data_IF_433074130722
#
_entry.id   IF_433074130722
#
_cell.length_a   1.000
_cell.length_b   1.000
_cell.length_c   1.000
_cell.angle_alpha   90.00
_cell.angle_beta   90.00
_cell.angle_gamma   90.00
#
_symmetry.space_group_name_H-M   'P 1'
#
loop_
_entity.id
_entity.type
_entity.pdbx_description
1 polymer ?
#
# COMPACT_ATOMS: atom_id res chain seq x y z
N UNK A 1 22.13 -8.97 -16.34
CA UNK A 1 22.47 -9.01 -14.47
C UNK A 1 24.48 -8.57 -14.74
N UNK A 2 24.98 -8.87 -15.96
CA UNK A 2 26.47 -9.09 -15.73
C UNK A 2 27.64 -8.13 -15.87
N UNK A 3 27.06 -6.56 -15.86
CA UNK A 3 27.79 -5.54 -15.29
C UNK A 3 27.85 -6.15 -13.49
N UNK A 4 27.11 -6.41 -12.83
CA UNK A 4 27.26 -6.41 -11.36
C UNK A 4 28.22 -7.18 -10.95
N UNK A 5 28.74 -8.39 -11.96
CA UNK A 5 29.87 -9.52 -11.63
C UNK A 5 31.49 -8.78 -12.00
N UNK A 6 31.23 -7.89 -13.60
CA UNK A 6 32.00 -7.01 -13.57
C UNK A 6 32.85 -6.21 -12.73
N UNK A 7 31.77 -5.51 -12.41
CA UNK A 7 32.55 -4.61 -11.04
C UNK A 7 32.66 -4.79 -9.98
N UNK A 8 32.59 -6.19 -9.25
CA UNK A 8 32.78 -7.09 -8.10
C UNK A 8 34.22 -7.23 -8.49
N UNK A 9 34.63 -7.92 -9.15
CA UNK A 9 35.82 -8.81 -10.40
C UNK A 9 36.48 -7.25 -10.12
N UNK A 10 36.44 -6.28 -10.44
CA UNK A 10 37.42 -4.93 -10.27
C UNK A 10 37.53 -4.52 -8.86
N UNK A 11 36.89 -4.61 -8.04
CA UNK A 11 37.45 -4.27 -6.46
C UNK A 11 38.41 -4.50 -6.02
N UNK A 12 39.07 -4.58 -5.56
CA UNK A 12 40.44 -5.43 -5.05
C UNK A 12 40.36 -5.41 -3.77
N UNK A 13 39.29 -6.07 -3.28
CA UNK A 13 38.97 -6.52 -2.22
C UNK A 13 40.04 -7.53 -1.06
N UNK A 14 40.75 -7.56 -1.45
CA UNK A 14 42.06 -8.86 -0.78
C UNK A 14 43.02 -7.59 -0.70
N UNK A 15 43.30 -7.04 0.61
CA UNK A 15 44.64 -6.42 1.66
C UNK A 15 45.36 -7.46 2.14
N UNK A 16 46.58 -7.41 1.75
CA UNK A 16 47.75 -8.71 2.46
C UNK A 16 47.25 -10.14 2.74
N UNK A 17 46.69 -10.68 1.54
CA UNK A 17 46.23 -12.02 1.47
C UNK A 17 44.95 -12.34 1.66
N UNK A 18 44.49 -11.29 2.74
CA UNK A 18 42.95 -11.18 3.64
C UNK A 18 41.92 -10.03 2.97
N UNK A 19 40.36 -11.16 3.35
CA UNK A 19 39.33 -10.58 2.89
C UNK A 19 39.03 -8.81 3.44
N UNK A 20 39.04 -7.88 2.91
CA UNK A 20 38.85 -6.35 3.69
C UNK A 20 40.01 -5.84 4.30
N UNK A 21 41.11 -7.14 4.80
CA UNK A 21 42.10 -6.85 5.98
C UNK A 21 41.76 -7.37 7.30
N UNK A 22 40.30 -7.85 7.24
CA UNK A 22 40.02 -8.69 8.61
C UNK A 22 41.28 -9.29 9.39
N UNK A 23 41.34 -9.16 10.88
CA UNK A 23 42.38 -9.93 11.62
C UNK A 23 43.37 -9.73 11.50
N UNK A 24 43.86 -8.31 11.24
CA UNK A 24 45.34 -7.49 10.65
C UNK A 24 45.50 -7.08 12.20
N UNK A 25 44.61 -6.21 12.53
CA UNK A 25 44.44 -5.50 14.29
C UNK A 25 43.11 -5.40 14.21
N UNK A 26 42.65 -5.27 15.67
CA UNK A 26 41.69 -5.27 16.31
C UNK A 26 40.70 -4.02 15.80
N UNK A 27 41.64 -2.80 15.96
CA UNK A 27 41.54 -1.43 15.48
C UNK A 27 40.93 -1.32 13.67
N UNK A 28 41.58 -2.39 12.88
CA UNK A 28 40.91 -2.67 11.80
C UNK A 28 39.69 -2.91 11.03
N UNK A 29 39.40 -4.09 12.50
CA UNK A 29 38.39 -5.18 12.25
C UNK A 29 37.30 -3.89 12.72
N UNK A 30 37.17 -3.26 13.86
CA UNK A 30 36.39 -2.52 14.90
C UNK A 30 35.70 -1.56 13.58
N UNK A 31 36.93 -0.60 12.74
CA UNK A 31 36.80 0.01 11.52
C UNK A 31 35.42 -0.86 10.32
N UNK A 32 35.71 -1.59 10.06
CA UNK A 32 35.16 -2.33 8.76
C UNK A 32 33.79 -2.78 9.19
N UNK A 33 33.85 -3.07 10.59
CA UNK A 33 32.40 -3.66 11.58
C UNK A 33 31.01 -2.01 11.17
N UNK A 34 31.89 -1.07 11.87
CA UNK A 34 31.56 0.11 11.60
C UNK A 34 31.02 0.43 10.29
N UNK A 35 31.59 0.78 9.40
CA UNK A 35 32.23 1.09 7.84
C UNK A 35 30.40 0.07 7.16
N UNK A 36 30.76 -1.19 7.60
CA UNK A 36 29.92 -2.07 6.93
C UNK A 36 28.21 -2.25 7.27
N UNK A 37 28.28 -1.51 8.88
CA UNK A 37 26.79 -1.32 8.91
C UNK A 37 26.31 0.05 9.15
N UNK A 38 27.36 0.81 9.12
CA UNK A 38 26.64 2.21 8.67
C UNK A 38 26.18 2.39 6.70
N UNK A 39 27.08 1.58 5.95
CA UNK A 39 26.56 1.20 4.52
C UNK A 39 24.92 0.21 4.60
N UNK A 40 25.18 -0.45 5.55
CA UNK A 40 23.75 -1.09 5.69
C UNK A 40 22.78 -0.39 5.89
N UNK A 41 23.14 0.01 6.80
CA UNK A 41 21.84 1.29 7.56
C UNK A 41 21.71 2.61 6.75
N UNK A 42 22.45 3.03 5.81
CA UNK A 42 21.81 3.56 4.71
C UNK A 42 20.96 2.96 3.34
N UNK A 43 21.36 1.74 3.06
CA UNK A 43 20.84 0.99 1.99
C UNK A 43 19.44 0.64 2.17
N UNK A 44 19.36 0.36 3.34
CA UNK A 44 17.87 -0.27 4.11
C UNK A 44 17.17 1.06 4.28
N UNK A 45 17.71 2.08 4.72
CA UNK A 45 17.22 3.50 5.13
C UNK A 45 16.43 3.71 3.44
N UNK A 46 17.68 3.78 2.41
CA UNK A 46 17.06 4.10 0.83
C UNK A 46 15.96 3.28 0.41
N UNK A 47 16.31 2.03 0.78
CA UNK A 47 14.90 0.74 0.88
C UNK A 47 14.24 0.88 1.10
N UNK A 48 13.93 1.27 2.13
CA UNK A 48 12.40 1.74 2.85
C UNK A 48 11.94 2.91 1.72
N UNK A 49 12.99 4.08 2.00
CA UNK A 49 11.78 5.27 0.98
C UNK A 49 11.35 4.46 -0.31
N UNK A 50 12.53 4.24 -0.64
CA UNK A 50 12.11 3.95 -2.52
C UNK A 50 10.49 2.34 -2.00
N UNK A 51 10.88 1.26 -1.02
CA UNK A 51 9.50 0.81 -0.85
C UNK A 51 7.97 2.04 -0.70
N UNK A 52 8.54 2.60 0.16
CA UNK A 52 7.33 4.01 0.68
C UNK A 52 6.90 5.00 -0.50
N UNK A 53 7.58 4.69 -0.98
CA UNK A 53 7.38 6.09 -2.64
C UNK A 53 6.11 4.83 -3.37
N UNK A 54 7.01 3.81 -3.69
CA UNK A 54 6.27 2.85 -4.43
C UNK A 54 4.66 2.51 -3.63
N UNK A 55 4.84 2.47 -2.52
CA UNK A 55 3.41 1.85 -2.20
C UNK A 55 2.49 3.29 -2.06
N UNK A 56 2.96 4.52 -1.49
CA UNK A 56 2.55 5.72 -1.96
C UNK A 56 1.33 5.79 -3.29
N UNK A 57 2.70 5.58 -4.41
CA UNK A 57 2.50 5.09 -5.96
C UNK A 57 1.38 4.59 -5.99
N UNK A 58 1.08 3.45 -5.36
CA UNK A 58 -0.28 2.26 -5.48
C UNK A 58 0.18 0.86 -6.57
N UNK A 59 1.44 0.97 -6.77
CA UNK A 59 2.44 0.05 -7.37
C UNK A 59 2.37 -1.21 -7.24
N UNK A 60 2.31 -1.48 -5.74
CA UNK A 60 2.50 -2.48 -5.10
C UNK A 60 1.07 -3.50 -4.97
N UNK A 61 -0.21 -2.54 -5.03
CA UNK A 61 -1.44 -3.18 -5.20
C UNK A 61 -2.02 -3.04 -6.69
N UNK A 62 -1.30 -3.26 -7.71
CA UNK A 62 -1.96 -3.75 -9.13
C UNK A 62 -2.31 -5.33 -9.04
N UNK A 63 -3.39 -5.29 -8.41
CA UNK A 63 -4.46 -5.60 -9.00
C UNK A 63 -4.46 -5.30 -10.71
N UNK A 64 -4.57 -6.54 -11.18
CA UNK A 64 -4.68 -6.12 -12.52
C UNK A 64 -6.00 -5.05 -12.92
N UNK A 65 -5.85 -3.87 -12.73
CA UNK A 65 -7.44 -2.94 -13.03
C UNK A 65 -7.70 -3.54 -14.49
N UNK A 66 -8.49 -3.75 -15.21
CA UNK A 66 -8.59 -3.81 -16.33
C UNK A 66 -8.84 -1.85 -16.84
N UNK A 67 -8.24 -1.80 -17.72
CA UNK A 67 -9.02 -0.43 -18.14
C UNK A 67 -10.11 0.20 -18.37
N UNK A 68 -10.55 0.69 -17.19
CA UNK A 68 -11.70 1.06 -16.90
C UNK A 68 -11.14 2.87 -16.93
N UNK A 69 -11.21 3.32 -17.83
CA UNK A 69 -11.57 4.66 -18.39
C UNK A 69 -12.18 5.19 -17.34
N UNK A 70 -12.07 6.45 -17.31
CA UNK A 70 -12.69 7.05 -16.32
C UNK A 70 -12.62 7.18 -14.64
N UNK A 71 -12.42 8.85 -14.11
CA UNK A 71 -12.81 8.88 -12.83
C UNK A 71 -13.89 8.31 -12.31
N UNK A 72 -14.56 7.21 -11.05
CA UNK A 72 -15.02 7.13 -10.67
C UNK A 72 -16.32 8.52 -10.10
N UNK A 73 -16.49 9.23 -11.14
CA UNK A 73 -17.38 10.27 -11.10
C UNK A 73 -18.53 9.61 -10.21
N UNK A 74 -19.38 9.87 -9.14
CA UNK A 74 -20.38 9.23 -8.41
C UNK A 74 -21.00 9.79 -9.54
N UNK A 75 -21.70 8.85 -9.65
CA UNK A 75 -23.55 8.73 -10.28
C UNK A 75 -24.41 9.21 -9.96
N UNK A 76 -24.03 10.88 -10.13
CA UNK A 76 -24.94 11.33 -9.54
C UNK A 76 -26.53 11.31 -10.31
N UNK A 77 -26.88 10.33 -11.10
CA UNK A 77 -28.36 9.98 -11.36
C UNK A 77 -28.42 8.94 -10.51
N UNK A 78 -27.94 7.69 -9.95
CA UNK A 78 -28.32 6.79 -9.39
C UNK A 78 -28.15 7.29 -7.47
N UNK A 79 -26.98 8.06 -7.36
CA UNK A 79 -27.66 8.68 -6.28
C UNK A 79 -28.70 9.52 -6.05
N UNK A 80 -29.60 10.37 -7.18
CA UNK A 80 -30.52 11.15 -7.05
C UNK A 80 -31.55 10.51 -7.10
N UNK A 81 -31.90 8.72 -7.82
CA UNK A 81 -32.68 8.11 -7.84
C UNK A 81 -32.90 7.42 -6.58
N UNK A 82 -32.21 7.16 -5.76
CA UNK A 82 -31.92 6.48 -4.42
C UNK A 82 -32.36 7.35 -3.49
N UNK A 83 -31.66 8.65 -3.66
CA UNK A 83 -32.68 9.32 -2.72
C UNK A 83 -34.39 9.45 -2.44
N UNK A 84 -34.61 9.98 -3.77
CA UNK A 84 -36.13 9.96 -4.24
C UNK A 84 -36.58 8.62 -3.78
N UNK A 85 -35.84 7.32 -4.13
CA UNK A 85 -36.95 6.28 -3.53
C UNK A 85 -37.21 6.18 -2.03
N UNK A 86 -36.01 6.44 -1.05
CA UNK A 86 -36.67 6.73 -0.34
C UNK A 86 -37.28 7.73 0.52
N UNK A 87 -37.06 8.85 -0.15
CA UNK A 87 -38.02 10.42 0.06
C UNK A 87 -39.57 9.47 0.08
N UNK A 88 -39.59 8.85 -1.19
CA UNK A 88 -40.99 8.01 -1.70
C UNK A 88 -41.79 7.37 -0.64
N UNK A 89 -40.69 6.18 0.33
CA UNK A 89 -40.97 5.45 0.45
C UNK A 89 -41.23 5.70 2.42
N UNK A 90 -40.60 6.70 2.73
CA UNK A 90 -41.01 7.29 3.78
C UNK A 90 -42.29 7.94 3.56
N UNK A 91 -42.79 8.56 2.74
CA UNK A 91 -43.90 9.55 2.34
C UNK A 91 -44.92 8.51 2.60
N UNK A 92 -44.59 6.89 1.69
CA UNK A 92 -45.74 6.21 2.06
C UNK A 92 -46.16 5.16 3.46
N UNK A 93 -44.85 5.15 4.30
CA UNK A 93 -44.72 4.67 5.65
C UNK A 93 -45.68 5.37 6.34
N UNK A 94 -45.03 6.86 6.31
CA UNK A 94 -46.60 7.77 6.76
C UNK A 94 -47.53 7.84 6.55
N UNK A 95 -48.18 7.36 5.42
CA UNK A 95 -49.64 7.01 5.11
C UNK A 95 -50.27 6.13 5.28
N UNK A 96 -49.40 4.78 5.43
CA UNK A 96 -49.86 3.52 6.04
C UNK A 96 -50.08 3.85 7.74
N UNK A 97 -49.12 4.46 8.44
CA UNK A 97 -49.62 5.12 9.45
C UNK A 97 -50.30 5.66 10.39
N UNK A 98 -50.98 6.64 8.99
CA UNK A 98 -52.23 7.89 9.27
C UNK A 98 -53.52 7.06 9.07
N UNK A 99 -53.18 5.91 7.62
CA UNK A 99 -54.23 4.98 7.47
C UNK A 99 -54.67 4.24 8.67
N UNK A 100 -55.71 4.53 9.99
CA UNK A 100 -55.87 4.00 10.72
C UNK A 100 -56.80 2.84 9.98
N UNK A 101 -56.00 1.30 10.13
CA UNK A 101 -56.67 -0.06 9.87
C UNK A 101 -57.92 -0.03 10.58
N UNK A 102 -58.85 0.01 10.44
CA UNK A 102 -60.21 -0.67 11.08
C UNK A 102 -59.88 -1.90 11.42
N UNK A 103 -59.25 -2.62 12.03
CA UNK A 103 -58.79 -4.15 11.86
C UNK A 103 -60.23 -4.23 12.71
N UNK A 104 -61.11 -5.09 12.29
CA UNK A 104 -62.22 -5.76 13.20
C UNK A 104 -61.26 -6.93 12.86
N UNK A 105 -61.20 -7.38 14.81
CA UNK A 105 -60.96 -8.68 15.43
C UNK A 105 -61.70 -9.64 14.99
N UNK A 106 -60.66 -10.64 14.20
CA UNK A 106 -61.59 -11.96 13.59
C UNK A 106 -61.72 -13.02 14.53
N UNK A 107 -61.08 -12.61 15.62
CA UNK A 107 -61.65 -13.51 16.98
C UNK A 107 -63.38 -13.16 17.87
N UNK A 108 -64.06 -11.98 17.38
CA UNK A 108 -65.38 -11.19 17.96
C UNK A 108 -66.38 -12.55 17.19
#
# INVERSE_FOLDING_TARGET
MDNLHAFFARLNLKKNGRLFGYGTSPEADWKIIFVSTAVLAVLMIGFSIFIFIKIDREEIFVVKEPVEQGSKTLDLSLLKETVSYYQNKALEFERIKKAKTSAVDPSL
#
